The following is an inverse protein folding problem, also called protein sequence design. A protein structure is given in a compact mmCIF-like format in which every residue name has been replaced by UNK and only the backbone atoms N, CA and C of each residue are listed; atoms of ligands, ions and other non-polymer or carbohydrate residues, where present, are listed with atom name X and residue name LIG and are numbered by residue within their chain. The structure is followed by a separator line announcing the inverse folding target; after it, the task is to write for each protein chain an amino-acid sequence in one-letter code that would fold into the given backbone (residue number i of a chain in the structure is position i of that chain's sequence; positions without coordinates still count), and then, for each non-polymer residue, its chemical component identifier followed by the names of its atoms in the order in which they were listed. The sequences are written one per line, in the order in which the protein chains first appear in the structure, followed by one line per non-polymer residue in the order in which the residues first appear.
data_IF_488877765980
#
_entry.id   IF_488877765980
#
_cell.length_a   1.000
_cell.length_b   1.000
_cell.length_c   1.000
_cell.angle_alpha   90.00
_cell.angle_beta   90.00
_cell.angle_gamma   90.00
#
_symmetry.space_group_name_H-M   'P 1'
#
loop_
_entity.id
_entity.type
_entity.pdbx_description
1 polymer ?
#
# COMPACT_ATOMS: atom_id res chain seq x y z
N UNK A 1 -11.07 0.95 -12.05
CA UNK A 1 -10.26 0.24 -11.12
C UNK A 1 -10.46 -1.15 -11.58
N UNK A 2 -9.30 -1.88 -11.84
CA UNK A 2 -8.97 -3.33 -12.25
C UNK A 2 -8.80 -4.10 -10.88
N UNK A 3 -9.19 -5.20 -10.66
CA UNK A 3 -9.32 -6.37 -9.83
C UNK A 3 -8.72 -7.44 -10.42
N UNK A 4 -7.78 -8.76 -9.85
CA UNK A 4 -7.71 -9.66 -10.64
C UNK A 4 -6.67 -10.47 -9.32
N UNK A 5 -7.40 -12.27 -10.08
CA UNK A 5 -6.27 -12.76 -9.03
C UNK A 5 -5.63 -13.38 -9.99
N UNK A 6 -4.48 -13.74 -9.36
CA UNK A 6 -3.29 -14.54 -10.11
C UNK A 6 -3.44 -15.95 -10.39
N UNK A 7 -2.83 -16.29 -11.69
CA UNK A 7 -2.76 -18.08 -11.13
C UNK A 7 -2.07 -18.68 -9.93
N UNK A 8 -1.57 -17.77 -9.04
CA UNK A 8 -0.83 -18.35 -8.44
C UNK A 8 -1.60 -17.86 -6.84
N UNK A 9 -2.50 -17.62 -7.14
CA UNK A 9 -3.73 -16.74 -5.84
C UNK A 9 -3.02 -15.50 -5.36
N UNK A 10 -2.34 -14.82 -5.88
CA UNK A 10 -1.98 -13.29 -5.36
C UNK A 10 -3.84 -12.54 -5.66
N UNK A 11 -3.83 -11.57 -5.00
CA UNK A 11 -4.93 -10.47 -5.64
C UNK A 11 -3.91 -9.35 -5.65
N UNK A 12 -4.10 -8.81 -7.27
CA UNK A 12 -3.77 -7.23 -7.42
C UNK A 12 -5.01 -6.55 -7.99
N UNK A 13 -5.00 -5.22 -7.70
CA UNK A 13 -5.85 -3.90 -7.66
C UNK A 13 -4.60 -2.90 -8.14
N UNK A 14 -5.44 -2.37 -9.07
CA UNK A 14 -5.03 -1.06 -9.66
C UNK A 14 -6.07 0.12 -10.25
N UNK A 15 -5.83 1.35 -10.19
CA UNK A 15 -6.56 2.12 -11.01
C UNK A 15 -5.97 2.53 -11.88
N UNK A 16 -7.35 3.02 -13.02
CA UNK A 16 -6.99 3.91 -13.93
C UNK A 16 -7.77 5.27 -13.95
N UNK A 17 -7.38 6.67 -13.66
CA UNK A 17 -8.06 7.95 -13.71
C UNK A 17 -7.81 8.30 -14.76
N UNK A 18 -9.08 8.98 -15.52
CA UNK A 18 -9.23 9.59 -16.98
C UNK A 18 -9.51 10.86 -16.63
N UNK A 19 -9.05 12.16 -17.13
CA UNK A 19 -9.53 13.07 -17.37
C UNK A 19 -10.77 13.29 -18.41
N UNK A 20 -11.89 13.39 -17.79
CA UNK A 20 -13.31 14.10 -18.53
C UNK A 20 -13.76 15.30 -18.95
N UNK A 21 -13.16 16.08 -18.04
CA UNK A 21 -13.46 17.57 -18.01
C UNK A 21 -12.74 17.91 -19.33
N UNK A 22 -13.08 19.22 -19.52
CA UNK A 22 -12.48 20.11 -20.18
C UNK A 22 -11.11 21.15 -19.76
N UNK A 23 -10.46 21.26 -18.65
CA UNK A 23 -9.74 21.61 -18.05
C UNK A 23 -8.32 20.44 -17.33
N UNK A 24 -7.17 21.71 -16.81
CA UNK A 24 -6.63 20.77 -16.25
C UNK A 24 -6.62 19.85 -15.26
N UNK A 25 -6.55 18.22 -15.21
CA UNK A 25 -6.94 17.73 -13.80
C UNK A 25 -5.58 17.14 -12.88
N UNK A 26 -5.01 17.88 -11.99
CA UNK A 26 -4.09 17.76 -10.96
C UNK A 26 -4.22 16.53 -10.01
N UNK A 27 -3.76 15.49 -10.04
CA UNK A 27 -3.64 14.25 -9.16
C UNK A 27 -2.96 14.72 -8.45
N UNK A 28 -3.46 14.58 -6.72
CA UNK A 28 -2.56 14.03 -5.99
C UNK A 28 -2.12 12.78 -5.55
N UNK A 29 -2.68 12.20 -5.47
CA UNK A 29 -3.05 10.36 -5.02
C UNK A 29 -3.94 9.88 -5.62
N UNK A 30 -3.32 8.44 -5.86
CA UNK A 30 -4.38 7.33 -5.73
C UNK A 30 -4.37 6.36 -4.94
N UNK A 31 -4.64 5.89 -4.13
CA UNK A 31 -4.39 4.68 -3.42
C UNK A 31 -5.65 4.10 -2.96
N UNK A 32 -5.06 2.45 -3.87
CA UNK A 32 -6.46 1.73 -3.89
C UNK A 32 -5.90 0.90 -2.49
N UNK A 33 -7.01 0.14 -1.47
CA UNK A 33 -7.60 -0.42 -0.45
C UNK A 33 -7.69 -1.68 -0.85
N UNK A 34 -7.26 -2.66 -0.17
CA UNK A 34 -7.57 -4.08 -0.50
C UNK A 34 -8.40 -4.69 1.58
N UNK A 35 -9.54 -4.98 1.20
CA UNK A 35 -10.11 -5.31 3.04
C UNK A 35 -9.11 -6.20 3.34
N UNK A 36 -9.39 -5.85 4.52
CA UNK A 36 -8.68 -7.38 5.80
C UNK A 36 -9.59 -8.19 6.66
N UNK A 37 -10.03 -9.00 7.04
CA UNK A 37 -10.37 -9.54 8.27
C UNK A 37 -10.60 -8.52 9.64
N UNK A 38 -11.24 -8.22 10.24
CA UNK A 38 -10.98 -7.70 11.47
C UNK A 38 -10.32 -8.24 12.27
N UNK A 39 -10.57 -9.82 12.42
CA UNK A 39 -9.65 -10.54 13.25
C UNK A 39 -8.32 -10.29 13.18
N UNK A 40 -7.68 -9.93 11.59
CA UNK A 40 -6.36 -8.89 12.56
C UNK A 40 -5.93 -8.02 13.24
N UNK A 41 -4.98 -8.36 14.02
CA UNK A 41 -4.94 -7.68 15.14
C UNK A 41 -3.30 -6.75 15.42
N UNK A 42 -2.40 -7.60 14.57
CA UNK A 42 -0.99 -7.10 14.77
C UNK A 42 -0.19 -6.80 13.44
N UNK A 43 0.56 -5.45 13.04
CA UNK A 43 0.81 -5.23 11.70
C UNK A 43 2.46 -5.74 11.98
N UNK A 44 2.97 -6.36 10.90
CA UNK A 44 4.14 -6.35 10.93
C UNK A 44 4.73 -5.73 9.86
N UNK A 45 5.91 -4.46 9.74
CA UNK A 45 6.31 -3.46 8.98
C UNK A 45 7.62 -4.13 9.24
N UNK A 46 8.54 -3.51 8.14
CA UNK A 46 10.16 -3.46 8.16
C UNK A 46 11.02 -1.97 8.29
N UNK A 47 11.69 -1.76 8.89
CA UNK A 47 12.47 -0.21 8.94
C UNK A 47 14.37 -0.82 8.50
N UNK A 48 14.71 -0.09 8.73
CA UNK A 48 16.20 0.00 8.27
C UNK A 48 17.23 0.71 7.71
N UNK A 49 18.42 0.60 8.03
CA UNK A 49 19.72 1.82 7.28
C UNK A 49 20.29 0.42 6.83
N UNK A 50 21.37 1.02 5.87
CA UNK A 50 22.23 -0.04 5.59
C UNK A 50 22.96 -0.64 6.48
N UNK A 51 23.99 -2.10 6.48
CA UNK A 51 24.36 -2.85 7.22
C UNK A 51 23.31 -3.17 8.60
N UNK A 52 22.16 -2.57 8.56
CA UNK A 52 21.38 -3.12 9.61
C UNK A 52 19.33 -3.03 8.92
N UNK A 53 19.33 -3.95 8.12
CA UNK A 53 18.02 -4.03 7.22
C UNK A 53 16.75 -4.93 7.79
N UNK A 54 15.94 -4.33 7.04
CA UNK A 54 14.70 -5.18 7.25
C UNK A 54 14.39 -5.83 9.03
N UNK A 55 14.62 -4.50 10.03
CA UNK A 55 14.94 -4.89 10.99
C UNK A 55 12.51 -4.89 11.32
N UNK A 56 12.40 -6.10 11.75
CA UNK A 56 10.89 -6.04 11.72
C UNK A 56 10.52 -5.38 13.11
N UNK A 57 9.66 -4.74 12.56
CA UNK A 57 8.87 -3.97 13.71
C UNK A 57 7.62 -4.01 13.83
N UNK A 58 6.79 -4.75 14.67
CA UNK A 58 5.51 -5.71 15.43
C UNK A 58 4.97 -3.95 16.43
N UNK A 59 3.57 -4.19 16.30
CA UNK A 59 2.66 -3.32 16.73
C UNK A 59 1.04 -3.91 16.69
N UNK A 60 0.43 -3.55 17.80
CA UNK A 60 -0.94 -3.45 17.58
C UNK A 60 -1.64 -2.84 16.72
N UNK A 61 -2.92 -3.19 15.72
CA UNK A 61 -3.73 -2.29 15.10
C UNK A 61 -4.48 -1.63 16.15
N UNK A 62 -4.66 -0.15 16.16
CA UNK A 62 -5.32 0.77 16.77
C UNK A 62 -6.01 1.35 15.66
N UNK A 63 -7.43 2.41 15.90
CA UNK A 63 -8.13 2.69 15.36
C UNK A 63 -7.53 4.01 14.32
N UNK A 64 -7.65 4.39 13.20
CA UNK A 64 -6.64 5.44 12.66
C UNK A 64 -5.88 4.53 11.88
N UNK A 65 -4.82 5.47 10.63
CA UNK A 65 -4.21 4.77 10.24
C UNK A 65 -2.79 4.97 10.56
N UNK A 66 -1.56 3.71 10.49
CA UNK A 66 -0.88 3.35 10.77
C UNK A 66 0.08 3.18 8.91
N UNK A 67 0.94 4.24 8.81
CA UNK A 67 1.15 4.57 7.25
C UNK A 67 2.94 4.29 7.54
N UNK A 68 3.49 4.11 6.57
CA UNK A 68 5.05 3.82 5.80
C UNK A 68 4.93 4.57 4.37
N UNK A 69 6.10 5.58 4.23
CA UNK A 69 6.34 6.37 3.10
C UNK A 69 7.70 6.23 2.76
N UNK A 70 7.89 6.29 1.42
CA UNK A 70 9.10 6.29 1.15
C UNK A 70 9.46 7.94 -0.14
N UNK A 71 10.26 8.46 0.20
CA UNK A 71 10.27 9.75 -0.58
C UNK A 71 11.74 9.87 -1.40
N UNK A 72 12.26 9.33 -1.16
CA UNK A 72 13.93 9.31 -1.70
C UNK A 72 13.77 8.41 -3.04
N UNK A 73 12.45 9.08 -4.40
CA UNK A 73 12.86 8.52 -5.38
C UNK A 73 12.95 7.07 -5.99
N UNK A 74 13.38 6.22 -4.82
CA UNK A 74 13.11 4.87 -4.96
C UNK A 74 12.75 4.44 -3.68
N UNK A 75 12.59 2.59 -3.38
CA UNK A 75 12.72 2.18 -2.10
C UNK A 75 13.51 2.10 -1.52
N UNK A 76 13.81 2.37 -0.22
CA UNK A 76 14.62 2.34 0.67
C UNK A 76 14.78 1.16 1.55
N UNK A 77 15.94 1.45 2.61
CA UNK A 77 15.50 0.45 3.72
C UNK A 77 15.46 0.82 4.53
N UNK A 78 14.54 1.99 4.70
CA UNK A 78 13.51 2.45 6.28
C UNK A 78 12.46 2.66 5.69
N UNK A 79 11.88 2.33 4.41
CA UNK A 79 10.39 2.15 4.10
C UNK A 79 10.51 1.19 3.06
N UNK A 80 9.89 -0.48 3.50
CA UNK A 80 9.62 -1.10 1.86
C UNK A 80 8.21 -1.38 1.55
N UNK A 81 8.11 -1.51 0.79
CA UNK A 81 6.90 -1.76 0.03
C UNK A 81 6.19 -2.87 0.21
N UNK A 82 6.34 -3.45 1.06
CA UNK A 82 5.60 -4.45 1.88
C UNK A 82 5.50 -4.21 3.33
N UNK A 83 3.98 -4.53 3.98
CA UNK A 83 3.29 -4.57 5.35
C UNK A 83 2.42 -5.77 5.05
N UNK A 84 2.67 -6.73 6.23
CA UNK A 84 2.06 -7.45 7.16
C UNK A 84 1.31 -7.16 7.84
N UNK A 85 0.27 -8.31 8.19
CA UNK A 85 -1.34 -7.74 9.13
C UNK A 85 -1.46 -9.14 9.32
N UNK A 86 -1.61 -9.66 11.02
CA UNK A 86 -2.18 -10.60 10.86
C UNK A 86 -2.93 -11.23 12.39
N UNK A 87 -3.16 -12.15 12.90
CA UNK A 87 -3.11 -12.40 14.22
C UNK A 87 -2.28 -12.23 15.69
N UNK A 88 -2.52 -12.00 16.58
CA UNK A 88 -1.46 -11.45 18.16
C UNK A 88 -0.40 -12.69 17.94
N UNK A 89 0.67 -12.37 17.49
CA UNK A 89 1.77 -13.71 17.68
C UNK A 89 2.10 -14.09 16.30
N UNK A 90 1.50 -13.81 15.48
CA UNK A 90 1.64 -14.71 14.54
C UNK A 90 3.38 -14.80 14.00
N UNK A 91 3.67 -16.25 13.38
CA UNK A 91 5.33 -16.21 13.11
C UNK A 91 4.76 -17.22 11.25
N UNK A 92 6.53 -17.29 11.09
CA UNK A 92 6.61 -18.14 10.04
C UNK A 92 5.77 -19.72 10.11
N UNK A 93 5.43 -20.09 11.58
CA UNK A 93 5.10 -21.10 11.90
C UNK A 93 3.50 -21.26 12.33
N UNK A 94 3.00 -20.46 12.64
CA UNK A 94 1.40 -20.10 13.45
C UNK A 94 0.98 -18.60 13.06
N UNK A 95 -0.85 -18.86 13.33
CA UNK A 95 -1.37 -17.64 13.14
C UNK A 95 -1.74 -16.93 11.29
N UNK A 96 -3.03 -16.95 11.33
CA UNK A 96 -3.02 -16.11 10.31
C UNK A 96 -2.17 -15.22 9.68
N UNK A 97 -2.01 -14.80 8.34
CA UNK A 97 -1.41 -13.40 8.01
C UNK A 97 -2.04 -12.70 6.37
N UNK A 98 -2.09 -12.10 6.21
CA UNK A 98 -2.45 -11.39 5.73
C UNK A 98 -0.87 -10.10 4.71
N UNK A 99 -0.74 -9.94 3.56
CA UNK A 99 0.53 -9.32 2.69
C UNK A 99 0.00 -7.99 2.47
N UNK A 100 0.07 -7.13 2.17
CA UNK A 100 0.58 -6.41 1.16
C UNK A 100 1.55 -5.14 0.19
N UNK A 101 1.79 -5.49 -0.98
CA UNK A 101 2.84 -4.95 -1.76
C UNK A 101 2.51 -3.82 -2.69
N UNK A 102 2.93 -3.08 -2.51
CA UNK A 102 3.23 -2.05 -3.33
C UNK A 102 4.16 -2.24 -5.05
N UNK A 103 3.62 -2.75 -5.98
CA UNK A 103 4.63 -2.95 -6.78
C UNK A 103 5.41 -1.97 -7.95
N UNK A 104 5.91 -0.91 -6.67
CA UNK A 104 6.81 0.20 -7.53
C UNK A 104 7.71 0.47 -7.35
N UNK A 105 8.69 1.02 -7.91
CA UNK A 105 10.10 1.28 -7.76
C UNK A 105 10.41 3.04 -7.20
N UNK A 106 9.14 3.94 -7.21
CA UNK A 106 9.41 5.27 -6.83
C UNK A 106 9.45 5.40 -5.62
N UNK A 107 9.00 6.44 -5.13
CA UNK A 107 8.17 7.11 -4.26
C UNK A 107 6.68 6.67 -3.96
N UNK A 108 6.12 6.12 -2.57
CA UNK A 108 5.38 4.89 -2.20
C UNK A 108 4.85 4.95 -0.88
N UNK A 109 3.66 5.15 -0.40
CA UNK A 109 2.91 4.91 0.61
C UNK A 109 2.60 3.41 0.40
N UNK A 110 2.79 2.91 2.03
CA UNK A 110 1.76 1.74 2.12
C UNK A 110 1.57 1.48 3.61
N UNK A 111 0.51 1.35 4.20
CA UNK A 111 -0.04 1.07 5.24
C UNK A 111 -1.53 0.01 5.73
N UNK A 112 -1.94 0.73 7.14
CA UNK A 112 -3.43 -0.28 7.05
C UNK A 112 -3.65 0.80 8.08
N UNK A 113 -5.68 0.48 7.62
CA UNK A 113 -6.56 1.42 8.39
C UNK A 113 -6.85 0.81 8.77
N UNK A 114 -7.53 1.30 10.14
CA UNK A 114 -8.54 1.15 11.06
C UNK A 114 -9.79 2.07 11.32
N UNK A 115 -10.97 1.54 11.07
CA UNK A 115 -12.13 2.33 11.23
C UNK A 115 -12.85 1.69 12.31
N UNK A 116 -13.90 2.28 12.03
CA UNK A 116 -15.07 1.53 13.06
C UNK A 116 -16.03 0.42 12.19
N UNK A 117 -15.52 -1.02 12.46
CA UNK A 117 -15.81 -2.44 11.75
C UNK A 117 -15.68 -2.42 10.58
N UNK A 118 -14.65 -1.32 10.12
CA UNK A 118 -13.46 -1.78 9.12
C UNK A 118 -12.28 -1.58 9.26
N UNK A 119 -10.99 -2.47 8.36
CA UNK A 119 -9.92 -3.24 8.04
C UNK A 119 -9.67 -3.43 6.66
N UNK A 120 -8.27 -2.37 6.68
CA UNK A 120 -7.83 -2.29 5.30
C UNK A 120 -5.90 -2.13 5.24
N UNK A 121 -5.31 -2.80 4.02
CA UNK A 121 -4.37 -2.12 3.65
C UNK A 121 -4.39 -0.68 2.94
N UNK A 122 -3.89 -0.14 2.52
CA UNK A 122 -4.00 0.89 1.56
C UNK A 122 -2.49 1.17 1.27
N UNK A 123 -2.29 1.17 -0.04
CA UNK A 123 -0.75 1.35 -0.54
C UNK A 123 -1.12 1.97 -2.15
N UNK A 124 0.17 2.64 -2.37
CA UNK A 124 -0.08 2.96 -3.50
C UNK A 124 1.77 3.79 -3.70
N UNK A 125 1.59 4.16 -5.37
CA UNK A 125 3.01 5.82 -5.46
C UNK A 125 2.48 6.51 -4.81
N UNK A 126 3.25 7.12 -4.43
CA UNK A 126 3.31 8.41 -3.33
C UNK A 126 3.71 9.82 -4.50
N UNK A 127 2.43 10.46 -4.77
CA UNK A 127 2.97 11.50 -5.66
C UNK A 127 3.32 12.87 -4.89
N UNK A 128 3.91 13.79 -5.67
CA UNK A 128 4.56 14.97 -5.22
C UNK A 128 3.42 15.89 -6.05
N UNK A 129 3.49 17.14 -5.36
CA UNK A 129 2.22 18.27 -5.79
C UNK A 129 2.69 18.43 -7.10
N UNK A 130 1.71 18.59 -8.18
CA UNK A 130 1.75 18.78 -9.43
C UNK A 130 2.75 18.31 -10.22
N UNK A 131 2.81 16.30 -9.97
CA UNK A 131 4.06 15.62 -10.41
C UNK A 131 3.02 14.83 -11.47
N UNK A 132 1.48 14.86 -11.45
CA UNK A 132 0.60 14.18 -12.63
C UNK A 132 -0.44 15.47 -12.56
N UNK A 133 -0.35 15.76 -13.83
CA UNK A 133 -0.89 16.53 -14.56
C UNK A 133 -1.84 16.39 -15.48
N UNK A 134 -3.28 15.86 -15.44
CA UNK A 134 -3.86 15.53 -16.45
C UNK A 134 -4.66 16.51 -17.82
N UNK A 135 -4.50 16.77 -19.10
CA UNK A 135 -5.03 17.14 -19.87
C UNK A 135 -6.56 16.65 -20.17
N UNK A 136 -7.39 17.02 -20.70
CA UNK A 136 -8.82 16.39 -21.28
C UNK A 136 -8.44 15.21 -22.07
N UNK A 137 -9.37 14.15 -21.71
CA UNK A 137 -8.95 13.28 -22.13
C UNK A 137 -8.05 11.82 -22.03
N UNK A 138 -7.08 12.25 -21.35
CA UNK A 138 -5.61 11.64 -20.71
C UNK A 138 -6.12 10.98 -19.42
N UNK A 139 -4.77 9.92 -19.47
CA UNK A 139 -5.14 8.68 -18.55
C UNK A 139 -3.83 8.71 -17.50
N UNK A 140 -3.77 8.85 -15.87
CA UNK A 140 -2.78 8.41 -15.23
C UNK A 140 -3.31 7.05 -14.62
N UNK A 141 -2.61 6.04 -14.41
CA UNK A 141 -2.73 4.28 -14.22
C UNK A 141 -1.96 4.22 -12.98
N UNK A 142 -2.08 4.13 -12.08
CA UNK A 142 -0.93 3.50 -10.74
C UNK A 142 -0.71 2.11 -11.21
N UNK A 143 0.53 1.98 -10.38
CA UNK A 143 1.32 0.37 -10.30
C UNK A 143 0.26 -0.44 -9.58
N UNK A 144 0.17 -1.64 -9.53
CA UNK A 144 -0.06 -2.98 -9.26
C UNK A 144 0.08 -2.46 -7.50
N UNK A 145 -0.91 -2.82 -7.11
CA UNK A 145 -0.57 -3.28 -5.61
C UNK A 145 -1.46 -4.76 -5.40
N UNK A 146 -0.50 -5.53 -4.10
CA UNK A 146 -0.54 -6.74 -4.20
C UNK A 146 -1.08 -7.35 -3.20
N UNK A 147 -2.23 -7.99 -2.88
CA UNK A 147 -2.71 -8.96 -1.58
C UNK A 147 -2.98 -10.28 -1.45
N UNK A 148 -1.95 -10.91 -0.58
CA UNK A 148 -1.79 -12.57 -0.19
C UNK A 148 -2.88 -12.60 1.24
#
# INVERSE_FOLDING_TARGET
MAIELTPNGLLRTRVTVTNRGDDLLEIEGVVPALPIPTSAREILDFAGRWGNEKLPQRRPVTTGTHLRESRHGRPGLDATGVTAIGTPGFDSRAGDVWLCHVGWSGNHTIGVERTDGHLAFRGGELLLPGEVRLGPGEDHRTPWVYGA
#
